data_IF_934111453790
#
_entry.id   IF_934111453790
#
_cell.length_a   1.000
_cell.length_b   1.000
_cell.length_c   1.000
_cell.angle_alpha   90.00
_cell.angle_beta   90.00
_cell.angle_gamma   90.00
#
_symmetry.space_group_name_H-M   'P 1'
#
loop_
_entity.id
_entity.type
_entity.pdbx_description
1 polymer ?
#
# COMPACT_ATOMS: atom_id res chain seq x y z
N UNK A 1 4.52 5.55 -27.56
CA UNK A 1 4.28 7.35 -27.03
C UNK A 1 3.10 7.87 -26.54
N UNK A 2 2.20 7.12 -27.06
CA UNK A 2 0.55 7.24 -26.28
C UNK A 2 0.55 6.96 -25.29
N UNK A 3 0.78 5.63 -24.55
CA UNK A 3 1.42 4.93 -23.29
C UNK A 3 1.58 5.76 -22.18
N UNK A 4 3.20 6.42 -22.94
CA UNK A 4 4.04 7.02 -21.64
C UNK A 4 3.30 8.30 -21.61
N UNK A 5 2.52 9.25 -22.35
CA UNK A 5 1.59 10.33 -22.26
C UNK A 5 0.60 10.05 -21.07
N UNK A 6 -0.02 9.24 -21.27
CA UNK A 6 -0.95 8.36 -20.20
C UNK A 6 -0.62 8.03 -19.06
N UNK A 7 0.48 6.86 -18.78
CA UNK A 7 0.66 7.24 -17.60
C UNK A 7 1.65 8.67 -16.98
N UNK A 8 2.32 9.57 -17.42
CA UNK A 8 2.69 10.45 -17.21
C UNK A 8 1.59 11.36 -16.67
N UNK A 9 0.53 11.77 -17.36
CA UNK A 9 -0.85 12.54 -16.97
C UNK A 9 -1.53 11.70 -15.59
N UNK A 10 -1.78 10.62 -15.96
CA UNK A 10 -2.18 9.74 -14.39
C UNK A 10 -1.27 10.38 -12.72
N UNK A 11 -0.02 9.34 -13.27
CA UNK A 11 0.84 10.08 -12.27
C UNK A 11 0.90 11.86 -11.76
N UNK A 12 1.15 12.77 -12.53
CA UNK A 12 0.81 14.26 -12.67
C UNK A 12 -0.30 14.87 -11.91
N UNK A 13 -1.69 13.97 -12.57
CA UNK A 13 -2.80 14.54 -11.60
C UNK A 13 -2.95 14.07 -10.53
N UNK A 14 -2.53 12.92 -10.05
CA UNK A 14 -2.79 12.33 -8.49
C UNK A 14 -1.48 12.88 -7.82
N UNK A 15 -0.45 13.56 -8.15
CA UNK A 15 0.65 14.33 -7.43
C UNK A 15 0.02 15.70 -7.16
N UNK A 16 -0.95 16.04 -7.91
CA UNK A 16 -1.28 17.39 -7.81
C UNK A 16 -2.70 17.44 -6.91
N UNK A 17 -3.46 16.40 -7.04
CA UNK A 17 -4.75 16.11 -6.29
C UNK A 17 -4.31 15.85 -4.66
N UNK A 18 -3.49 15.26 -4.57
CA UNK A 18 -2.56 14.58 -3.52
C UNK A 18 -2.13 15.86 -2.62
N UNK A 19 -0.89 16.37 -3.11
CA UNK A 19 -0.86 17.70 -3.03
C UNK A 19 -1.35 18.94 -2.35
N UNK A 20 -2.14 19.42 -3.33
CA UNK A 20 -2.94 20.36 -3.07
C UNK A 20 -4.30 19.93 -2.17
N UNK A 21 -4.46 18.75 -1.54
CA UNK A 21 -5.61 18.19 -0.40
C UNK A 21 -5.05 18.89 0.97
N UNK A 22 -3.60 18.54 0.97
CA UNK A 22 -2.87 18.75 2.20
C UNK A 22 -3.18 20.17 2.42
N UNK A 23 -3.23 20.93 1.32
CA UNK A 23 -3.30 22.43 1.79
C UNK A 23 -4.68 23.20 2.68
N UNK A 24 -5.41 22.38 2.28
CA UNK A 24 -7.15 22.28 3.07
C UNK A 24 -6.99 21.51 3.83
N UNK A 25 -7.02 19.92 3.75
CA UNK A 25 -6.82 19.21 4.68
C UNK A 25 -6.41 19.27 6.24
N UNK A 26 -5.21 19.50 6.03
CA UNK A 26 -4.03 19.65 7.32
C UNK A 26 -4.88 20.50 8.60
N UNK A 27 -5.09 22.02 7.70
CA UNK A 27 -5.76 23.03 9.05
C UNK A 27 -7.04 22.25 9.22
N UNK A 28 -7.85 21.76 8.83
CA UNK A 28 -9.12 21.03 8.99
C UNK A 28 -8.93 19.92 10.08
N UNK A 29 -7.73 19.03 9.61
CA UNK A 29 -7.56 17.98 11.04
C UNK A 29 -6.94 18.75 12.16
N UNK A 30 -6.55 19.45 11.68
CA UNK A 30 -5.96 20.55 13.27
C UNK A 30 -6.83 20.69 14.03
N UNK A 31 -7.86 21.56 13.69
CA UNK A 31 -8.82 21.85 14.00
C UNK A 31 -9.75 20.87 14.75
N UNK A 32 -9.98 20.03 14.40
CA UNK A 32 -10.89 18.91 14.76
C UNK A 32 -10.05 18.02 16.35
N UNK A 33 -8.74 18.63 16.43
CA UNK A 33 -7.57 17.93 17.75
C UNK A 33 -7.51 16.56 17.15
N UNK A 34 -7.25 15.81 15.84
CA UNK A 34 -6.93 14.84 15.34
C UNK A 34 -5.27 14.51 15.43
N UNK A 35 -4.66 14.79 16.20
CA UNK A 35 -3.18 15.05 17.08
C UNK A 35 -3.12 13.86 17.54
N UNK A 36 -2.20 13.10 17.26
CA UNK A 36 -1.84 11.70 17.96
C UNK A 36 -2.02 12.08 19.38
N UNK A 37 -1.99 11.60 20.39
CA UNK A 37 -1.56 11.32 21.54
C UNK A 37 -1.19 10.14 21.56
N UNK A 38 1.45 10.64 22.04
CA UNK A 38 2.04 9.25 21.77
C UNK A 38 1.76 8.55 22.72
N UNK A 39 2.09 6.95 22.65
CA UNK A 39 2.15 6.20 23.10
C UNK A 39 3.37 6.09 24.31
N UNK A 40 3.06 6.06 25.39
CA UNK A 40 3.94 5.91 27.07
C UNK A 40 5.33 5.05 26.16
N UNK A 41 4.28 3.93 25.77
CA UNK A 41 5.77 2.83 25.93
C UNK A 41 6.50 2.72 24.59
N UNK A 42 5.98 3.94 23.94
CA UNK A 42 6.87 3.99 22.40
C UNK A 42 7.99 4.90 22.62
N UNK A 43 8.81 5.41 21.63
CA UNK A 43 10.32 5.56 21.32
C UNK A 43 10.22 7.27 22.10
N UNK A 44 10.93 7.15 23.25
CA UNK A 44 11.17 8.93 23.72
C UNK A 44 11.08 9.80 23.08
N UNK A 45 11.96 9.65 22.17
CA UNK A 45 12.39 10.68 21.25
C UNK A 45 11.38 10.97 19.69
N UNK A 46 10.35 10.13 20.06
CA UNK A 46 9.14 11.01 18.96
C UNK A 46 8.32 11.69 19.98
N UNK A 47 8.25 12.18 21.41
CA UNK A 47 7.86 12.99 21.96
C UNK A 47 7.79 14.79 21.00
N UNK A 48 8.58 15.05 20.58
CA UNK A 48 8.58 16.23 19.78
C UNK A 48 7.66 16.24 18.20
N UNK A 49 6.95 15.15 17.89
CA UNK A 49 6.17 14.81 17.11
C UNK A 49 4.76 14.95 17.76
N UNK A 50 4.40 15.35 19.00
CA UNK A 50 3.21 15.05 19.64
C UNK A 50 2.50 16.63 18.87
N UNK A 51 0.77 16.33 18.52
CA UNK A 51 0.17 17.31 17.74
C UNK A 51 0.34 17.12 16.76
N UNK A 52 1.09 16.46 16.11
CA UNK A 52 0.95 16.50 14.13
C UNK A 52 -0.11 15.54 14.02
N UNK A 53 -1.36 16.14 12.73
CA UNK A 53 -2.58 15.75 12.89
C UNK A 53 -2.26 13.85 12.01
N UNK A 54 -3.58 13.30 12.71
CA UNK A 54 -3.27 12.18 11.91
C UNK A 54 -4.26 11.33 10.87
N UNK A 55 -4.76 10.57 9.53
CA UNK A 55 -5.68 10.70 8.69
C UNK A 55 -5.11 11.15 7.96
N UNK A 56 -4.04 11.73 7.26
CA UNK A 56 -3.49 12.46 5.91
C UNK A 56 -3.98 11.16 5.00
N UNK A 57 -3.42 10.08 5.27
CA UNK A 57 -4.10 9.41 4.02
C UNK A 57 -5.19 9.62 3.04
N UNK A 58 -5.71 10.42 3.58
CA UNK A 58 -7.23 10.67 3.02
C UNK A 58 -7.04 11.35 1.51
N UNK A 59 -6.08 11.90 2.05
CA UNK A 59 -5.19 13.17 0.33
C UNK A 59 -4.63 12.25 -0.78
N UNK A 60 -4.09 11.35 -0.59
CA UNK A 60 -3.53 10.43 -2.00
C UNK A 60 -4.73 9.24 -2.36
N UNK A 61 -5.69 8.63 -1.17
CA UNK A 61 -7.04 8.19 -1.44
C UNK A 61 -8.43 8.73 -2.71
N UNK A 62 -8.09 10.39 -2.38
CA UNK A 62 -8.68 11.07 -3.07
C UNK A 62 -8.53 10.41 -4.55
N UNK A 63 -6.84 11.25 -4.52
CA UNK A 63 -5.92 11.19 -5.78
C UNK A 63 -6.32 9.95 -6.58
N UNK A 64 -5.91 8.75 -6.21
CA UNK A 64 -5.83 7.63 -6.40
C UNK A 64 -7.66 7.47 -7.26
N UNK A 65 -8.02 7.42 -6.09
CA UNK A 65 -9.73 6.59 -6.02
C UNK A 65 -9.71 7.83 -7.81
N UNK A 66 -9.63 8.72 -7.74
CA UNK A 66 -10.53 10.05 -8.60
C UNK A 66 -9.66 9.93 -9.91
N UNK A 67 -8.36 9.74 -9.97
CA UNK A 67 -7.97 9.45 -11.34
C UNK A 67 -7.29 8.71 -11.63
N UNK A 68 -7.43 7.34 -11.08
CA UNK A 68 -7.88 6.01 -11.46
C UNK A 68 -9.63 5.85 -12.25
N UNK A 69 -10.31 6.24 -11.45
CA UNK A 69 -11.78 6.55 -12.40
C UNK A 69 -12.16 7.10 -13.70
N UNK A 70 -11.57 8.84 -13.30
CA UNK A 70 -11.31 9.19 -14.44
C UNK A 70 -10.11 8.87 -15.62
N UNK A 71 -9.26 7.94 -15.42
CA UNK A 71 -8.54 7.37 -16.67
C UNK A 71 -9.65 5.88 -17.24
N UNK A 72 -10.21 5.11 -16.27
CA UNK A 72 -11.03 4.11 -16.90
C UNK A 72 -11.96 4.16 -17.55
N UNK A 73 -12.52 5.46 -17.84
CA UNK A 73 -13.44 6.56 -18.08
C UNK A 73 -13.48 6.56 -19.24
N UNK A 74 -12.08 7.39 -19.51
CA UNK A 74 -11.51 7.99 -20.70
C UNK A 74 -11.25 6.34 -21.74
N UNK A 75 -10.50 5.53 -20.98
CA UNK A 75 -10.01 4.75 -21.55
C UNK A 75 -11.36 3.72 -22.30
N UNK A 76 -12.33 3.70 -21.32
CA UNK A 76 -13.23 3.01 -21.97
C UNK A 76 -14.17 3.81 -23.02
N UNK A 77 -14.46 4.90 -23.64
CA UNK A 77 -15.35 5.73 -24.41
C UNK A 77 -14.11 6.51 -25.28
N UNK A 78 -13.12 6.40 -24.81
CA UNK A 78 -12.29 6.92 -26.48
C UNK A 78 -11.92 5.79 -27.25
N UNK A 79 -12.30 4.51 -27.44
CA UNK A 79 -12.44 3.51 -28.31
C UNK A 79 -13.01 3.78 -29.93
N UNK A 80 -12.38 4.90 -30.51
CA UNK A 80 -12.58 4.81 -31.76
C UNK A 80 -11.25 4.74 -33.17
N UNK A 81 -11.47 3.42 -33.66
CA UNK A 81 -10.51 3.11 -34.50
C UNK A 81 -8.72 2.44 -34.58
N UNK A 82 -8.33 2.73 -33.51
CA UNK A 82 -6.59 1.71 -33.35
C UNK A 82 -7.02 0.64 -32.43
N UNK A 83 -7.87 0.78 -32.16
CA UNK A 83 -8.42 0.01 -30.42
C UNK A 83 -9.26 -1.46 -31.05
N UNK A 84 -9.57 -1.86 -31.96
CA UNK A 84 -10.28 -3.11 -32.02
C UNK A 84 -9.28 -4.45 -31.99
N UNK A 85 -7.77 -3.67 -32.41
CA UNK A 85 -6.94 -4.93 -32.51
C UNK A 85 -5.82 -5.27 -31.21
N UNK A 86 -5.81 -4.56 -30.48
CA UNK A 86 -5.27 -4.93 -29.22
C UNK A 86 -5.68 -4.71 -27.65
N UNK A 87 -7.50 -4.97 -27.93
CA UNK A 87 -8.13 -4.35 -26.77
C UNK A 87 -9.30 -5.59 -26.27
N UNK A 88 -8.98 -7.02 -26.77
CA UNK A 88 -9.50 -8.17 -26.33
C UNK A 88 -9.36 -8.02 -24.71
N UNK A 89 -8.77 -7.67 -23.92
CA UNK A 89 -9.04 -7.91 -22.71
C UNK A 89 -9.96 -6.60 -21.69
N UNK A 90 -10.42 -5.68 -22.29
CA UNK A 90 -10.44 -4.27 -21.49
C UNK A 90 -11.75 -5.04 -20.82
N UNK A 91 -12.92 -5.89 -20.05
CA UNK A 91 -13.54 -6.79 -19.41
C UNK A 91 -12.71 -7.22 -17.88
N UNK A 92 -11.43 -7.53 -18.15
CA UNK A 92 -10.55 -8.35 -17.57
C UNK A 92 -9.95 -6.51 -16.45
N UNK A 93 -9.10 -6.08 -17.46
CA UNK A 93 -8.54 -4.80 -16.26
C UNK A 93 -9.57 -3.94 -16.02
N UNK A 94 -10.52 -3.75 -16.35
CA UNK A 94 -11.92 -3.10 -15.46
C UNK A 94 -12.17 -3.35 -14.13
N UNK A 95 -12.45 -5.01 -14.13
CA UNK A 95 -12.63 -5.95 -13.39
C UNK A 95 -11.39 -5.72 -12.27
N UNK A 96 -10.45 -6.23 -12.76
CA UNK A 96 -9.29 -5.68 -11.84
C UNK A 96 -8.92 -4.25 -11.30
N UNK A 97 -9.59 -3.50 -11.92
CA UNK A 97 -9.33 -2.00 -11.14
C UNK A 97 -10.21 -1.74 -9.93
N UNK A 98 -11.68 -2.19 -10.22
CA UNK A 98 -13.22 -1.67 -10.10
C UNK A 98 -12.41 -2.83 -8.73
N UNK A 99 -12.81 -3.88 -8.64
CA UNK A 99 -12.30 -5.09 -7.25
C UNK A 99 -11.06 -4.60 -6.59
N UNK A 100 -10.00 -4.12 -7.12
CA UNK A 100 -8.54 -3.57 -6.39
C UNK A 100 -9.14 -2.45 -6.08
N UNK A 101 -9.41 -1.55 -6.70
CA UNK A 101 -9.70 -0.26 -5.45
C UNK A 101 -10.84 -0.78 -4.69
N UNK A 102 -12.14 -1.63 -4.31
CA UNK A 102 -12.52 -1.73 -3.82
C UNK A 102 -11.76 -2.37 -2.10
N UNK A 103 -11.14 -2.96 -2.49
CA UNK A 103 -9.92 -3.70 -1.76
C UNK A 103 -9.59 -3.26 -1.05
N UNK A 104 -8.47 -1.79 -1.90
CA UNK A 104 -8.05 -0.63 -1.04
C UNK A 104 -8.87 -0.22 -0.55
N UNK A 105 -9.82 0.67 -0.53
CA UNK A 105 -10.93 1.34 -0.13
C UNK A 105 -11.35 0.55 1.21
N UNK A 106 -11.71 -0.27 1.24
CA UNK A 106 -12.64 -1.10 2.13
C UNK A 106 -11.33 -1.45 2.95
N UNK A 107 -10.20 -1.61 2.98
CA UNK A 107 -9.74 -1.50 4.30
C UNK A 107 -8.71 -0.09 4.64
N UNK A 108 -9.10 1.15 3.88
CA UNK A 108 -8.86 2.38 4.06
C UNK A 108 -10.19 2.98 5.28
N UNK A 109 -11.03 2.40 4.86
CA UNK A 109 -12.45 2.49 5.40
C UNK A 109 -12.51 1.60 6.70
N UNK A 110 -11.50 0.36 7.23
CA UNK A 110 -11.16 -0.31 7.79
C UNK A 110 -10.70 0.91 8.98
N UNK A 111 -9.12 1.17 8.28
CA UNK A 111 -8.34 2.27 9.09
C UNK A 111 -9.05 3.40 9.31
N UNK A 112 -9.57 3.85 8.44
CA UNK A 112 -10.63 4.97 8.92
C UNK A 112 -11.63 5.04 10.46
N UNK A 113 -12.09 3.97 10.55
CA UNK A 113 -12.89 3.64 11.64
C UNK A 113 -11.96 3.73 13.03
N UNK A 114 -11.05 3.24 12.73
CA UNK A 114 -10.31 2.91 13.83
C UNK A 114 -9.40 4.18 14.23
N UNK A 115 -9.01 4.75 13.53
CA UNK A 115 -8.90 6.32 13.40
C UNK A 115 -9.54 6.95 14.52
N UNK A 116 -10.74 7.18 13.78
CA UNK A 116 -11.56 7.88 13.75
C UNK A 116 -12.04 7.35 15.34
N UNK A 117 -12.32 6.01 15.68
CA UNK A 117 -12.45 5.90 17.45
C UNK A 117 -11.27 6.34 18.42
N UNK A 118 -10.04 6.58 18.06
CA UNK A 118 -9.05 7.08 18.88
C UNK A 118 -9.39 8.29 18.87
N UNK A 119 -10.13 9.48 18.19
CA UNK A 119 -10.10 10.45 18.10
C UNK A 119 -11.19 10.56 18.70
N UNK A 120 -12.42 10.23 18.32
CA UNK A 120 -13.61 10.26 19.21
C UNK A 120 -13.89 10.27 21.02
N UNK A 121 -13.17 8.89 20.94
CA UNK A 121 -12.87 8.03 22.47
C UNK A 121 -11.51 8.97 23.52
N UNK A 122 -10.89 9.97 22.79
CA UNK A 122 -9.80 10.90 23.16
C UNK A 122 -9.12 9.62 23.97
N UNK A 123 -8.46 8.54 23.10
CA UNK A 123 -7.91 7.55 23.69
C UNK A 123 -7.13 6.77 23.16
N UNK A 124 -5.72 5.74 23.22
CA UNK A 124 -4.81 5.45 22.05
C UNK A 124 -5.33 4.37 21.88
N UNK A 125 -6.57 3.51 21.93
CA UNK A 125 -6.64 2.02 21.40
C UNK A 125 -7.84 2.65 20.63
N UNK A 126 -7.89 2.19 19.21
CA UNK A 126 -8.85 1.90 18.11
C UNK A 126 -9.58 0.89 18.21
N UNK A 127 -9.80 0.14 17.13
CA UNK A 127 -10.38 -0.81 17.19
C UNK A 127 -9.04 -2.29 18.06
N UNK A 128 -10.00 -3.54 18.37
CA UNK A 128 -8.85 -4.24 19.16
C UNK A 128 -8.42 -5.07 17.84
N UNK A 129 -6.97 -5.68 18.13
CA UNK A 129 -6.39 -6.74 17.14
C UNK A 129 -7.35 -7.75 16.62
N UNK A 130 -8.03 -8.29 17.46
CA UNK A 130 -9.13 -9.08 16.61
C UNK A 130 -10.42 -8.75 15.82
N UNK A 131 -10.34 -7.92 16.61
CA UNK A 131 -11.96 -6.35 15.45
C UNK A 131 -11.03 -6.31 14.09
N UNK A 132 -10.02 -5.95 14.04
CA UNK A 132 -9.39 -5.23 12.84
C UNK A 132 -9.13 -6.33 11.68
N UNK A 133 -8.26 -7.76 12.44
CA UNK A 133 -8.06 -8.96 11.51
C UNK A 133 -9.49 -9.44 11.11
N UNK A 134 -11.00 -9.70 11.55
CA UNK A 134 -11.47 -10.17 11.27
C UNK A 134 -11.92 -9.92 9.83
N UNK A 135 -12.31 -7.83 10.50
CA UNK A 135 -12.58 -7.25 9.40
C UNK A 135 -12.02 -7.13 8.20
N UNK A 136 -10.42 -6.97 8.00
CA UNK A 136 -9.54 -7.41 6.97
C UNK A 136 -9.55 -8.85 6.22
N UNK A 137 -10.00 -9.89 7.07
CA UNK A 137 -10.07 -11.17 6.39
C UNK A 137 -11.72 -11.34 5.81
N UNK A 138 -12.54 -10.65 6.32
CA UNK A 138 -14.11 -10.49 5.73
C UNK A 138 -13.68 -9.28 4.32
N UNK A 139 -13.17 -8.53 4.45
CA UNK A 139 -12.75 -7.60 2.82
C UNK A 139 -11.72 -8.48 1.88
N UNK A 140 -10.94 -9.43 2.64
CA UNK A 140 -9.69 -10.30 1.63
C UNK A 140 -10.97 -11.54 0.96
N UNK A 141 -11.67 -11.90 1.90
CA UNK A 141 -12.68 -12.90 1.49
C UNK A 141 -13.74 -12.40 0.74
N UNK A 142 -14.05 -11.12 0.64
CA UNK A 142 -14.94 -10.64 -0.54
C UNK A 142 -14.66 -9.97 -1.82
N UNK A 143 -13.46 -9.97 -2.06
CA UNK A 143 -12.60 -9.53 -2.86
C UNK A 143 -12.40 -10.65 -3.99
N UNK A 144 -11.71 -11.83 -2.85
CA UNK A 144 -11.57 -13.49 -3.56
C UNK A 144 -13.11 -13.97 -4.48
N UNK A 145 -13.95 -13.61 -3.87
CA UNK A 145 -15.16 -14.26 -3.94
C UNK A 145 -15.74 -13.75 -5.10
N UNK A 146 -15.35 -12.55 -5.71
CA UNK A 146 -15.72 -11.68 -6.42
C UNK A 146 -14.94 -11.90 -7.62
N UNK A 147 -13.80 -11.96 -7.63
CA UNK A 147 -12.63 -12.83 -8.66
C UNK A 147 -12.84 -14.04 -9.05
N UNK A 148 -13.19 -14.91 -8.05
CA UNK A 148 -14.16 -16.32 -8.53
C UNK A 148 -15.45 -16.40 -9.37
N UNK A 149 -16.38 -15.53 -9.11
CA UNK A 149 -17.62 -15.07 -9.68
C UNK A 149 -17.08 -15.09 -10.92
N UNK A 150 -16.45 -13.88 -11.15
CA UNK A 150 -16.11 -13.01 -12.47
C UNK A 150 -15.71 -14.39 -13.28
N UNK A 151 -14.82 -14.92 -12.88
CA UNK A 151 -14.01 -16.82 -13.51
C UNK A 151 -12.40 -16.45 -13.50
N UNK A 152 -12.30 -15.53 -12.45
CA UNK A 152 -10.58 -15.93 -11.99
C UNK A 152 -10.46 -16.23 -10.93
N UNK A 153 -10.36 -17.78 -11.21
CA UNK A 153 -9.91 -18.71 -10.07
C UNK A 153 -9.19 -18.98 -9.50
N UNK A 154 -9.03 -19.97 -9.17
CA UNK A 154 -7.56 -20.81 -8.77
C UNK A 154 -6.29 -20.93 -9.16
N UNK A 155 -6.28 -20.55 -10.44
CA UNK A 155 -5.12 -20.30 -11.39
C UNK A 155 -3.98 -18.98 -10.81
N UNK A 156 -3.03 -19.07 -10.43
CA UNK A 156 -1.95 -17.80 -10.82
C UNK A 156 -0.35 -18.31 -11.37
N UNK A 157 0.03 -17.13 -12.11
CA UNK A 157 1.49 -16.99 -12.88
C UNK A 157 2.50 -16.85 -11.84
N UNK A 158 3.64 -17.97 -11.61
CA UNK A 158 4.59 -18.18 -11.02
C UNK A 158 5.77 -17.93 -11.89
N UNK A 159 6.67 -16.94 -11.81
CA UNK A 159 8.01 -16.58 -12.96
C UNK A 159 8.68 -17.98 -12.90
N UNK A 160 9.10 -18.56 -14.52
CA UNK A 160 9.85 -19.44 -14.48
C UNK A 160 9.05 -20.66 -14.57
N UNK A 161 7.68 -20.69 -14.17
CA UNK A 161 7.16 -22.04 -14.01
C UNK A 161 5.76 -22.18 -14.60
N UNK A 162 5.18 -21.33 -14.76
CA UNK A 162 4.24 -20.25 -15.67
C UNK A 162 2.92 -20.61 -14.80
N UNK A 163 1.56 -21.17 -14.95
CA UNK A 163 0.34 -21.13 -14.33
C UNK A 163 0.28 -22.25 -13.89
N UNK A 164 0.17 -22.15 -12.62
CA UNK A 164 0.02 -23.35 -11.46
C UNK A 164 -1.60 -22.81 -10.61
N UNK A 165 -2.16 -24.12 -10.84
CA UNK A 165 -3.51 -24.39 -10.16
C UNK A 165 -3.44 -24.81 -8.47
N UNK A 166 -3.87 -23.90 -7.86
CA UNK A 166 -3.81 -24.32 -6.14
C UNK A 166 -4.67 -24.36 -5.54
N UNK A 167 -6.14 -24.56 -6.68
CA UNK A 167 -7.28 -25.26 -6.34
C UNK A 167 -7.70 -24.49 -5.11
N UNK A 168 -8.67 -24.76 -4.00
CA UNK A 168 -9.19 -24.33 -2.77
C UNK A 168 -7.78 -23.74 -1.98
N UNK A 169 -6.67 -23.98 -1.52
CA UNK A 169 -5.55 -23.51 -1.13
C UNK A 169 -5.44 -22.24 -1.73
N UNK A 170 -5.74 -21.75 -2.81
CA UNK A 170 -5.21 -20.80 -3.55
C UNK A 170 -6.00 -19.46 -2.18
N UNK A 171 -7.29 -19.72 -1.96
CA UNK A 171 -7.94 -18.71 -1.45
C UNK A 171 -7.65 -18.54 0.02
N UNK A 172 -7.02 -19.20 0.58
CA UNK A 172 -6.67 -19.34 1.93
C UNK A 172 -5.10 -19.28 2.29
N UNK A 173 -4.12 -19.21 1.20
CA UNK A 173 -2.86 -18.53 0.84
C UNK A 173 -3.09 -16.67 0.22
N UNK A 174 -3.96 -16.67 -0.64
CA UNK A 174 -4.78 -15.49 -1.13
C UNK A 174 -5.02 -14.34 0.15
N UNK A 175 -5.71 -14.86 0.89
CA UNK A 175 -6.20 -14.43 2.04
C UNK A 175 -5.34 -13.69 3.13
N UNK A 176 -4.63 -15.02 3.48
CA UNK A 176 -3.47 -14.95 4.38
C UNK A 176 -2.25 -14.11 3.77
N UNK A 177 -2.43 -13.91 2.20
CA UNK A 177 -1.16 -12.52 2.00
C UNK A 177 -1.62 -11.63 2.22
N UNK A 178 -3.14 -11.35 1.45
CA UNK A 178 -3.08 -10.40 1.85
C UNK A 178 -3.43 -9.11 2.93
N UNK A 179 -3.81 -10.15 4.13
CA UNK A 179 -4.28 -9.61 5.48
C UNK A 179 -2.76 -9.59 5.66
N UNK A 180 -2.33 -10.07 5.71
CA UNK A 180 -0.43 -9.91 5.90
C UNK A 180 0.06 -8.84 5.48
N UNK A 181 0.78 -8.49 4.52
CA UNK A 181 0.45 -7.10 3.43
C UNK A 181 0.05 -5.93 4.08
N UNK A 182 -1.40 -6.15 4.42
CA UNK A 182 -2.04 -5.20 4.55
C UNK A 182 -1.35 -4.64 6.23
N UNK A 183 -1.67 -5.68 6.97
CA UNK A 183 -0.74 -5.36 8.47
C UNK A 183 0.86 -4.83 8.33
N UNK A 184 1.43 -5.69 7.48
CA UNK A 184 2.84 -5.31 6.85
C UNK A 184 3.39 -3.73 6.58
N UNK A 185 2.07 -2.76 5.67
CA UNK A 185 2.30 -1.67 5.61
C UNK A 185 2.07 -0.97 6.48
N UNK A 186 0.94 -0.91 7.37
CA UNK A 186 0.28 -0.71 8.60
C UNK A 186 1.91 -0.53 10.24
N UNK A 187 2.42 -1.19 10.05
CA UNK A 187 3.82 -1.61 10.52
C UNK A 187 4.76 -0.90 9.94
N UNK A 188 4.61 -0.15 8.78
CA UNK A 188 6.05 0.36 8.30
C UNK A 188 5.83 2.13 8.25
N UNK A 189 4.40 2.67 8.95
CA UNK A 189 3.83 3.57 8.92
C UNK A 189 4.25 4.25 10.58
N UNK A 190 6.46 4.18 10.49
CA UNK A 190 6.46 4.21 11.85
C UNK A 190 7.22 5.32 12.14
N UNK A 191 7.54 6.06 11.04
CA UNK A 191 8.65 7.18 10.45
C UNK A 191 8.13 7.69 9.85
N UNK A 192 8.83 9.34 9.82
CA UNK A 192 8.44 10.64 8.58
C UNK A 192 8.87 10.36 6.93
N UNK A 193 7.64 9.80 6.75
CA UNK A 193 8.28 9.71 4.85
C UNK A 193 8.34 8.37 4.82
N UNK A 194 8.16 7.38 5.65
CA UNK A 194 8.66 5.63 5.34
C UNK A 194 7.89 4.39 4.49
N UNK A 195 6.46 4.73 5.05
CA UNK A 195 5.72 3.93 4.14
C UNK A 195 5.57 4.70 2.64
N UNK A 196 5.40 6.28 2.77
CA UNK A 196 4.81 7.00 1.58
C UNK A 196 5.87 6.59 0.42
N UNK A 197 7.69 6.49 0.63
CA UNK A 197 8.44 6.09 -0.01
C UNK A 197 8.51 4.70 -0.66
N UNK A 198 8.29 3.95 0.73
CA UNK A 198 8.88 2.49 -0.05
C UNK A 198 7.61 2.20 -1.16
N UNK A 199 5.96 2.89 -0.68
CA UNK A 199 5.02 2.58 -1.34
C UNK A 199 5.32 2.89 -3.02
N UNK A 200 5.97 4.34 -2.59
CA UNK A 200 5.81 4.86 -4.60
C UNK A 200 6.82 3.98 -4.99
N UNK A 201 8.18 3.42 -4.40
CA UNK A 201 8.77 2.67 -5.33
C UNK A 201 8.33 1.13 -5.63
N UNK A 202 7.43 0.79 -4.49
CA UNK A 202 6.35 -0.81 -5.15
C UNK A 202 5.49 -0.27 -6.02
N UNK A 203 4.83 0.85 -6.37
CA UNK A 203 4.44 1.38 -7.03
C UNK A 203 4.82 1.50 -8.51
N UNK A 204 5.72 1.95 -8.35
CA UNK A 204 6.99 2.16 -9.74
C UNK A 204 7.07 0.76 -10.26
N UNK A 205 7.20 -0.68 -9.57
CA UNK A 205 7.95 -1.09 -9.73
C UNK A 205 6.70 -2.23 -10.86
N UNK A 206 5.12 -1.98 -9.93
CA UNK A 206 4.41 -2.80 -10.53
C UNK A 206 3.81 -1.72 -12.20
N UNK A 207 4.15 -0.63 -11.75
CA UNK A 207 3.80 0.11 -13.09
C UNK A 207 4.52 -0.05 -14.33
N UNK A 208 6.16 -0.26 -14.20
CA UNK A 208 6.73 -0.93 -14.87
C UNK A 208 6.61 -2.38 -15.73
N UNK A 209 6.12 -3.58 -14.61
CA UNK A 209 5.37 -4.76 -15.53
C UNK A 209 4.34 -4.68 -15.70
N UNK A 210 3.01 -3.72 -15.22
CA UNK A 210 2.23 -3.49 -16.27
C UNK A 210 2.33 -3.04 -17.59
N UNK A 211 3.17 -2.34 -17.33
CA UNK A 211 3.79 -1.13 -18.81
C UNK A 211 3.97 -2.61 -20.16
N UNK A 212 5.28 -3.76 -19.95
CA UNK A 212 5.64 -4.80 -20.51
C UNK A 212 4.89 -5.92 -20.65
N UNK A 213 3.91 -6.23 -19.83
CA UNK A 213 2.43 -7.21 -20.16
C UNK A 213 1.11 -5.79 -20.72
N UNK A 214 1.77 -4.67 -21.21
CA UNK A 214 0.46 -3.94 -22.10
C UNK A 214 -0.95 -3.82 -21.22
N UNK A 215 -0.56 -3.83 -20.22
CA UNK A 215 -2.32 -3.71 -19.00
C UNK A 215 -2.09 -2.12 -18.83
N UNK A 216 -2.65 -1.64 -19.74
CA UNK A 216 -2.59 0.24 -19.69
C UNK A 216 -3.31 0.80 -18.35
N UNK A 217 -4.14 -0.08 -18.41
CA UNK A 217 -5.64 0.40 -17.18
C UNK A 217 -4.98 0.84 -15.71
N UNK A 218 -3.87 -0.69 -15.35
CA UNK A 218 -3.02 -0.91 -14.84
C UNK A 218 -1.94 -0.63 -14.36
N UNK A 219 -1.28 0.08 -15.34
CA UNK A 219 -0.03 1.07 -15.87
C UNK A 219 -0.67 2.55 -15.31
N UNK A 220 -1.97 2.95 -15.46
CA UNK A 220 -2.54 4.05 -14.75
C UNK A 220 -2.75 3.79 -13.60
N UNK A 221 -3.10 3.02 -13.08
CA UNK A 221 -3.23 2.53 -11.94
C UNK A 221 -2.02 2.87 -10.64
N UNK A 222 -1.17 2.52 -11.12
CA UNK A 222 -0.13 2.01 -10.48
C UNK A 222 0.76 3.93 -10.69
N UNK A 223 0.74 4.30 -11.77
CA UNK A 223 1.10 5.25 -11.59
C UNK A 223 0.42 6.18 -11.57
N UNK A 224 -0.91 6.55 -10.80
CA UNK A 224 -1.60 7.49 -10.12
C UNK A 224 -1.24 6.81 -8.80
N UNK A 225 -0.87 5.64 -8.14
CA UNK A 225 -0.49 5.66 -6.76
C UNK A 225 0.70 6.44 -6.37
N UNK A 226 2.00 5.61 -7.79
CA UNK A 226 3.32 6.66 -7.64
C UNK A 226 3.01 7.98 -7.36
N UNK A 227 2.32 9.10 -8.03
CA UNK A 227 2.36 9.95 -7.98
C UNK A 227 1.60 10.38 -6.65
N UNK A 228 0.16 9.62 -6.52
CA UNK A 228 -0.34 10.50 -5.29
C UNK A 228 0.79 10.05 -3.58
N UNK A 229 1.42 9.04 -3.66
CA UNK A 229 2.59 9.03 -2.96
C UNK A 229 3.09 10.32 -2.81
N UNK A 230 4.10 10.57 -4.10
CA UNK A 230 5.05 11.52 -4.06
C UNK A 230 3.73 13.12 -3.24
N UNK A 231 2.79 12.94 -3.78
CA UNK A 231 2.16 14.31 -3.01
C UNK A 231 1.96 14.41 -1.91
N UNK A 232 1.89 12.94 -1.28
CA UNK A 232 1.67 13.26 0.43
C UNK A 232 2.92 13.34 0.71
N UNK A 233 4.18 12.74 0.25
CA UNK A 233 5.28 13.34 0.83
C UNK A 233 5.76 14.47 0.99
N UNK A 234 5.13 15.27 0.10
CA UNK A 234 5.09 17.00 0.34
C UNK A 234 5.10 17.59 1.95
N UNK A 235 3.77 16.53 2.53
CA UNK A 235 3.45 16.92 3.47
C UNK A 235 4.18 16.25 4.54
N UNK A 236 4.30 15.00 4.16
CA UNK A 236 5.15 13.91 5.23
C UNK A 236 6.48 13.81 5.46
N UNK A 237 7.17 14.30 4.36
CA UNK A 237 8.39 13.77 4.67
C UNK A 237 9.04 14.54 5.62
N UNK A 238 10.19 13.97 6.22
CA UNK A 238 10.95 14.56 7.56
C UNK A 238 11.10 16.18 7.35
N UNK A 239 10.78 17.13 8.11
CA UNK A 239 9.96 17.16 9.77
C UNK A 239 8.26 16.71 9.25
N UNK A 240 7.80 15.67 9.77
CA UNK A 240 6.07 15.38 9.04
C UNK A 240 5.13 16.59 9.31
N UNK A 241 4.33 16.99 8.69
CA UNK A 241 2.59 18.23 9.13
C UNK A 241 1.69 17.67 9.11
N UNK A 242 1.66 16.03 8.73
CA UNK A 242 0.65 15.11 8.64
C UNK A 242 0.96 13.27 8.68
N UNK A 243 0.47 12.93 9.43
CA UNK A 243 0.67 11.33 9.28
C UNK A 243 -0.20 10.24 8.91
N UNK A 244 -0.04 9.38 7.86
CA UNK A 244 -1.50 8.82 7.04
C UNK A 244 -2.03 8.36 7.73
N UNK A 245 -2.01 7.38 9.13
CA UNK A 245 -2.58 7.00 10.28
C UNK A 245 -3.26 5.32 9.37
N UNK A 246 -3.93 4.90 10.19
CA UNK A 246 -4.19 3.25 9.52
C UNK A 246 -5.38 3.73 8.27
N UNK A 247 -5.88 4.71 8.01
CA UNK A 247 -6.52 4.97 6.86
C UNK A 247 -6.16 5.15 5.89
N UNK A 248 -4.64 5.58 6.06
CA UNK A 248 -3.77 5.61 4.93
C UNK A 248 -3.00 4.36 4.56
N UNK A 249 -2.48 4.01 5.55
CA UNK A 249 -1.35 2.68 5.62
C UNK A 249 -2.22 1.29 5.18
N UNK A 250 -3.59 1.02 5.55
CA UNK A 250 -4.75 -0.11 4.95
C UNK A 250 -4.67 0.34 4.02
N UNK A 251 -4.88 1.16 3.23
CA UNK A 251 -5.65 1.54 2.40
C UNK A 251 -4.68 0.94 0.86
N UNK A 252 -3.01 1.46 1.42
CA UNK A 252 -1.44 1.05 0.81
C UNK A 252 -1.61 -0.23 0.72
N UNK A 253 -1.95 -0.83 1.58
CA UNK A 253 -1.83 -2.29 1.76
C UNK A 253 -2.98 -3.19 1.06
N UNK A 254 -4.10 -2.48 0.94
CA UNK A 254 -4.95 -2.95 -0.14
C UNK A 254 -4.46 -3.16 -1.50
N UNK A 255 -4.01 -1.57 -1.72
CA UNK A 255 -3.93 -0.99 -2.86
C UNK A 255 -2.66 -1.98 -3.66
N UNK A 256 -1.35 -2.90 -2.65
CA UNK A 256 -0.38 -3.19 -3.23
C UNK A 256 -0.58 -4.52 -3.36
N UNK A 257 -1.52 -5.07 -2.58
CA UNK A 257 -2.27 -6.46 -3.05
C UNK A 257 -3.19 -6.33 -4.12
N UNK A 258 -3.97 -5.65 -4.22
CA UNK A 258 -4.82 -4.99 -5.60
C UNK A 258 -4.04 -5.24 -7.06
N UNK A 259 -2.56 -4.32 -7.00
CA UNK A 259 -1.81 -4.33 -8.00
C UNK A 259 -1.29 -5.96 -8.13
N UNK A 260 -0.78 -6.49 -7.37
CA UNK A 260 -0.26 -7.68 -7.48
C UNK A 260 -0.82 -8.91 -8.15
N UNK A 261 -2.28 -8.97 -7.43
CA UNK A 261 -3.24 -9.33 -8.42
C UNK A 261 -3.40 -8.97 -9.60
N UNK A 262 -3.98 -8.07 -10.03
CA UNK A 262 -4.03 -7.38 -10.89
C UNK A 262 -3.15 -8.18 -12.56
N UNK A 263 -2.23 -8.01 -12.26
CA UNK A 263 -1.00 -8.76 -12.95
C UNK A 263 -0.67 -10.11 -13.00
N UNK A 264 -1.64 -10.93 -12.75
CA UNK A 264 -1.91 -12.39 -12.33
C UNK A 264 -0.54 -12.77 -11.50
N UNK A 265 0.07 -11.98 -10.89
CA UNK A 265 1.27 -12.73 -10.29
C UNK A 265 1.52 -12.14 -8.53
N UNK A 266 1.02 -12.59 -7.75
CA UNK A 266 0.27 -12.13 -6.38
C UNK A 266 1.86 -12.39 -5.56
N UNK A 267 3.12 -13.61 -6.10
CA UNK A 267 3.71 -13.90 -5.79
C UNK A 267 4.67 -12.68 -5.66
N UNK A 268 4.88 -12.20 -6.36
CA UNK A 268 5.69 -10.86 -6.62
C UNK A 268 5.96 -9.44 -5.11
N UNK A 269 4.49 -10.29 -4.67
CA UNK A 269 4.69 -9.10 -3.42
C UNK A 269 6.16 -9.36 -2.38
N UNK A 270 6.27 -10.78 -2.22
CA UNK A 270 7.31 -11.42 -1.70
C UNK A 270 9.01 -10.31 -1.72
N UNK A 271 9.59 -10.41 -3.04
CA UNK A 271 10.34 -9.20 -3.80
C UNK A 271 9.86 -7.53 -3.39
N UNK A 272 8.93 -7.24 -3.71
CA UNK A 272 8.44 -5.91 -3.86
C UNK A 272 7.63 -5.42 -2.59
N UNK A 273 7.38 -6.00 -1.76
CA UNK A 273 7.28 -6.18 -0.20
C UNK A 273 8.40 -6.48 0.40
N UNK A 274 9.36 -6.27 -0.04
CA UNK A 274 10.79 -7.17 1.11
C UNK A 274 10.65 -6.25 2.46
N UNK A 275 10.89 -4.90 2.17
CA UNK A 275 10.51 -4.24 3.27
C UNK A 275 9.44 -4.24 4.14
N UNK A 276 8.24 -4.27 3.51
CA UNK A 276 7.50 -4.52 4.52
C UNK A 276 7.09 -6.09 5.27
N UNK A 277 7.79 -6.89 4.56
CA UNK A 277 7.83 -8.29 5.04
C UNK A 277 8.63 -8.15 6.12
N UNK A 278 9.83 -7.69 5.90
CA UNK A 278 11.13 -7.43 7.46
C UNK A 278 10.58 -6.93 8.64
N UNK A 279 9.58 -5.95 8.28
CA UNK A 279 9.03 -5.01 8.81
C UNK A 279 8.29 -6.13 9.72
N UNK A 280 7.13 -6.77 9.03
CA UNK A 280 6.28 -7.68 10.10
C UNK A 280 7.18 -8.92 10.52
N UNK A 281 8.23 -9.03 9.95
CA UNK A 281 9.01 -10.63 10.74
C UNK A 281 9.80 -10.29 11.43
N UNK A 282 10.05 -8.73 11.60
CA UNK A 282 11.09 -8.34 12.68
C UNK A 282 10.01 -8.51 14.00
N UNK A 283 8.53 -8.03 14.14
CA UNK A 283 8.08 -7.59 14.84
C UNK A 283 7.40 -9.44 15.72
N UNK A 284 7.53 -10.11 14.57
CA UNK A 284 6.78 -11.57 14.85
C UNK A 284 7.77 -12.16 15.71
N UNK A 285 9.55 -11.85 14.92
CA UNK A 285 10.54 -12.77 15.52
C UNK A 285 10.85 -12.26 16.99
N UNK A 286 10.98 -10.70 17.32
CA UNK A 286 10.65 -10.21 19.05
C UNK A 286 10.12 -10.67 19.61
N UNK A 287 8.10 -10.67 19.49
CA UNK A 287 7.59 -11.03 20.08
C UNK A 287 7.80 -12.63 20.62
N UNK A 288 8.23 -13.61 19.97
CA UNK A 288 8.40 -14.71 20.05
C UNK A 288 9.62 -15.27 20.54
N UNK A 289 10.70 -13.93 20.53
CA UNK A 289 11.95 -14.23 20.68
C UNK A 289 11.62 -13.87 22.37
N UNK A 290 10.79 -13.02 22.27
CA UNK A 290 10.67 -12.22 24.04
C UNK A 290 10.03 -13.45 24.76
N UNK A 291 9.20 -14.01 24.45
CA UNK A 291 7.95 -14.97 25.04
C UNK A 291 9.02 -16.59 25.96
N UNK A 292 9.82 -16.79 24.85
CA UNK A 292 10.31 -18.06 24.66
C UNK A 292 11.84 -17.65 25.80
N UNK A 293 12.54 -16.80 25.48
CA UNK A 293 13.79 -16.50 26.14
C UNK A 293 13.41 -15.49 27.84
N UNK A 294 11.85 -15.37 28.03
CA UNK A 294 11.51 -14.92 29.67
C UNK A 294 11.99 -13.88 29.57
N UNK A 295 12.26 -12.69 28.34
CA UNK A 295 12.50 -11.05 28.49
C UNK A 295 13.82 -11.10 27.60
N UNK A 296 14.36 -11.89 26.83
CA UNK A 296 15.64 -11.10 26.20
C UNK A 296 15.00 -10.61 24.79
N UNK A 297 15.69 -9.68 24.34
CA UNK A 297 15.23 -9.12 23.01
C UNK A 297 16.52 -9.21 22.01
N UNK A 298 15.47 -9.99 20.95
CA UNK A 298 16.27 -9.84 19.43
C UNK A 298 17.09 -8.41 18.70
N UNK A 299 16.22 -7.62 18.56
CA UNK A 299 16.25 -6.26 17.99
C UNK A 299 16.35 -5.59 19.27
N UNK A 300 17.31 -4.37 19.35
CA UNK A 300 16.85 -3.42 20.04
C UNK A 300 15.68 -2.78 20.73
N UNK A 301 14.86 -2.93 19.11
CA UNK A 301 13.46 -2.20 19.14
C UNK A 301 12.96 -2.95 17.79
N UNK A 302 11.12 -3.17 17.68
CA UNK A 302 10.20 -3.56 16.72
C UNK A 302 9.66 -3.00 16.45
N UNK A 303 9.22 -2.31 15.40
CA UNK A 303 9.35 -2.99 14.21
C UNK A 303 11.07 -2.68 13.81
N UNK A 304 11.36 -3.15 12.86
CA UNK A 304 12.69 -2.91 12.14
C UNK A 304 13.47 -1.41 12.23
N UNK A 305 13.01 -0.73 11.54
CA UNK A 305 13.28 0.65 11.73
C UNK A 305 13.49 1.49 13.24
N UNK A 306 12.80 1.03 13.94
CA UNK A 306 13.07 1.67 15.12
C UNK A 306 14.86 0.50 15.91
N UNK A 307 14.77 -0.74 15.43
CA UNK A 307 15.75 -1.09 15.55
C UNK A 307 17.81 -0.18 14.95
N UNK A 308 17.08 0.44 13.80
CA UNK A 308 18.09 1.28 13.44
C UNK A 308 18.33 3.01 13.57
N UNK A 309 17.26 2.91 14.46
CA UNK A 309 17.38 4.51 14.94
C UNK A 309 17.90 4.50 16.32
N UNK A 310 17.82 2.96 16.91
CA UNK A 310 18.58 2.80 18.20
C UNK A 310 20.02 2.70 18.04
N UNK A 311 20.14 2.16 16.48
CA UNK A 311 21.52 1.95 16.23
C UNK A 311 22.44 3.64 15.70
N UNK A 312 21.56 4.76 15.78
CA UNK A 312 21.90 5.96 15.82
C UNK A 312 21.74 6.65 14.45
N UNK A 313 20.85 5.89 13.43
CA UNK A 313 20.45 6.37 12.11
C UNK A 313 19.82 7.07 11.91
N UNK A 314 19.56 8.16 11.43
CA UNK A 314 18.32 9.16 11.15
C UNK A 314 17.31 8.83 10.43
N UNK A 315 16.53 9.17 10.99
CA UNK A 315 14.97 8.88 10.00
C UNK A 315 15.03 8.87 8.44
N UNK A 316 15.65 10.23 8.35
CA UNK A 316 15.98 10.12 6.47
C UNK A 316 17.08 9.19 6.12
N UNK A 317 18.02 8.62 6.78
CA UNK A 317 18.91 7.80 6.40
C UNK A 317 17.85 6.56 6.21
N UNK A 318 17.08 6.04 6.84
CA UNK A 318 16.49 5.05 6.82
C UNK A 318 15.36 5.41 5.86
N UNK A 319 14.76 6.11 5.69
CA UNK A 319 13.43 5.95 4.55
C UNK A 319 14.30 5.58 3.22
N UNK A 320 15.62 6.21 3.19
CA UNK A 320 16.25 6.28 2.01
C UNK A 320 16.76 4.88 1.92
N UNK A 321 17.57 4.46 2.90
CA UNK A 321 18.16 3.02 2.54
C UNK A 321 16.93 2.05 2.40
N UNK A 322 15.68 1.89 2.96
CA UNK A 322 14.73 1.12 2.69
C UNK A 322 14.27 1.27 1.54
N UNK A 323 14.27 2.88 1.15
CA UNK A 323 13.30 3.18 -0.49
C UNK A 323 14.33 2.55 -1.66
N UNK A 324 15.52 2.69 -1.34
CA UNK A 324 17.16 1.62 -2.32
C UNK A 324 16.72 0.43 -2.26
N UNK A 325 16.44 0.04 -1.10
CA UNK A 325 16.69 -1.80 -1.20
C UNK A 325 14.90 -1.82 -1.90
N UNK A 326 13.78 -0.87 -1.27
CA UNK A 326 12.44 -1.87 -2.39
C UNK A 326 12.55 -1.81 -3.99
N UNK A 327 13.49 -0.37 -4.19
CA UNK A 327 13.64 -0.09 -5.77
C UNK A 327 14.89 -1.50 -6.50
N UNK A 328 15.65 -1.80 -5.53
CA UNK A 328 16.14 -2.75 -6.22
C UNK A 328 15.30 -4.12 -5.94
N UNK A 329 15.09 -4.12 -5.06
CA UNK A 329 14.06 -5.55 -5.29
C UNK A 329 13.09 -5.38 -6.09
N UNK A 330 12.23 -4.23 -5.98
CA UNK A 330 11.05 -4.12 -7.27
C UNK A 330 11.89 -4.40 -8.66
N UNK A 331 13.23 -4.26 -9.19
CA UNK A 331 13.92 -4.15 -10.31
C UNK A 331 13.70 -5.63 -10.39
N UNK A 332 14.68 -6.54 -9.29
CA UNK A 332 14.24 -7.79 -9.34
C UNK A 332 13.18 -8.41 -10.06
N UNK A 333 11.61 -7.57 -9.43
CA UNK A 333 10.41 -8.46 -9.61
C UNK A 333 10.05 -7.87 -11.10
N UNK A 334 10.57 -7.06 -11.69
CA UNK A 334 10.57 -6.58 -12.84
C UNK A 334 11.50 -7.63 -13.41
N UNK A 335 12.45 -8.51 -13.43
CA UNK A 335 13.37 -9.18 -14.18
C UNK A 335 12.35 -10.51 -13.74
N UNK A 336 11.89 -10.70 -12.94
CA UNK A 336 11.13 -11.99 -12.77
C UNK A 336 10.05 -12.17 -13.49
N UNK A 337 9.40 -10.95 -13.74
CA UNK A 337 8.23 -10.89 -14.66
C UNK A 337 8.42 -10.86 -16.04
N UNK A 338 9.77 -10.65 -16.70
CA UNK A 338 10.08 -10.25 -17.43
C UNK A 338 10.16 -11.59 -18.24
N UNK A 339 11.58 -11.83 -17.66
CA UNK A 339 12.23 -13.79 -18.60
C UNK A 339 11.65 -14.62 -17.46
N UNK A 340 10.71 -14.83 -17.17
CA UNK A 340 9.63 -16.05 -16.36
C UNK A 340 8.51 -15.60 -16.73
N UNK A 341 7.87 -14.73 -17.31
CA UNK A 341 6.32 -14.61 -17.70
C UNK A 341 6.01 -15.56 -19.25
#
# INVERSE_FOLDING_TARGET
MIYGIWTFCAALLAFIISAVTGKFLIPYLRKLHFGQTILEEGPKWHKGKQGTPTMGGIMFIVAIVVVTMISTVIYAFTGADLVNSFFADIPRECMFIFCGLGLAVANGFIGFIDDYIKVVKKRNLGLTASQKLILQFLVAAAFLAVLAIAGYGTTTTIPFVGKVDLGFFYYIIAAVAIVGIVNSVNLTDGIDGLDGSVTFFACVAFMLIACVKSYLGITAMSAASAGACLGFLVWNFHPAKVFMGDTGSLFLGGLVCALAFAIDMPILLIPIGIIYIAEELSVILQVSYFKITHGKRLFKMSPIHHHFEMCGWSEVKIVGVFSAVTAVFGAIAFALAYFGA
#
